data_IF_804741832610
#
_entry.id   IF_804741832610
#
_cell.length_a   1.000
_cell.length_b   1.000
_cell.length_c   1.000
_cell.angle_alpha   90.00
_cell.angle_beta   90.00
_cell.angle_gamma   90.00
#
_symmetry.space_group_name_H-M   'P 1'
#
loop_
_entity.id
_entity.type
_entity.pdbx_description
1 polymer ?
#
# COMPACT_ATOMS: atom_id res chain seq x y z
N UNK A 1 -26.26 5.81 -13.30
CA UNK A 1 -24.68 6.43 -13.83
C UNK A 1 -24.13 5.36 -14.36
N UNK A 2 -24.03 5.42 -15.40
CA UNK A 2 -22.73 4.74 -16.45
C UNK A 2 -21.69 4.29 -15.46
N UNK A 3 -21.31 3.40 -15.42
CA UNK A 3 -20.39 2.27 -14.88
C UNK A 3 -18.77 3.24 -15.31
N UNK A 4 -18.36 4.07 -14.36
CA UNK A 4 -16.90 4.58 -15.02
C UNK A 4 -15.96 3.42 -15.56
N UNK A 5 -16.14 3.29 -17.04
CA UNK A 5 -15.32 2.26 -17.52
C UNK A 5 -13.81 2.07 -17.31
N UNK A 6 -12.97 1.26 -16.65
CA UNK A 6 -11.92 1.46 -16.35
C UNK A 6 -10.66 0.93 -17.78
N UNK A 7 -9.45 2.17 -17.96
CA UNK A 7 -9.15 2.05 -19.12
C UNK A 7 -8.18 1.07 -18.66
N UNK A 8 -7.21 -0.04 -20.18
CA UNK A 8 -6.25 -0.79 -19.56
C UNK A 8 -5.31 0.08 -19.39
N UNK A 9 -4.52 0.90 -19.90
CA UNK A 9 -3.66 2.04 -19.63
C UNK A 9 -4.54 3.34 -19.29
N UNK A 10 -4.60 3.39 -17.35
CA UNK A 10 -4.82 5.17 -16.80
C UNK A 10 -3.97 6.07 -18.00
N UNK A 11 -4.64 7.12 -18.04
CA UNK A 11 -4.59 8.34 -18.56
C UNK A 11 -3.35 8.99 -17.98
N UNK A 12 -3.73 8.85 -16.58
CA UNK A 12 -2.57 9.47 -15.78
C UNK A 12 -0.74 8.96 -16.03
N UNK A 13 -0.86 7.58 -17.13
CA UNK A 13 0.22 7.30 -17.15
C UNK A 13 0.25 7.37 -19.14
N UNK A 14 -0.17 8.21 -19.43
CA UNK A 14 0.32 8.27 -20.74
C UNK A 14 0.63 9.63 -21.02
N UNK A 15 1.61 9.84 -21.53
CA UNK A 15 2.51 11.26 -22.00
C UNK A 15 1.86 11.76 -22.77
N UNK A 16 1.96 13.32 -23.08
CA UNK A 16 1.47 14.56 -23.45
C UNK A 16 2.58 14.23 -24.85
N UNK A 17 1.84 14.53 -26.05
CA UNK A 17 2.77 14.53 -27.24
C UNK A 17 3.76 16.31 -27.01
N UNK A 18 4.89 15.74 -27.21
CA UNK A 18 5.50 16.84 -26.83
C UNK A 18 7.15 16.82 -27.67
N UNK A 19 7.72 18.06 -28.01
CA UNK A 19 9.06 17.95 -28.51
C UNK A 19 10.09 18.39 -27.83
N UNK A 20 11.10 18.73 -27.63
CA UNK A 20 12.16 19.16 -26.80
C UNK A 20 13.54 19.15 -27.84
N UNK A 21 14.29 20.65 -28.03
CA UNK A 21 15.26 20.52 -28.35
C UNK A 21 16.36 20.30 -27.67
N UNK A 22 17.02 19.58 -27.41
CA UNK A 22 18.61 19.63 -26.65
C UNK A 22 19.88 19.65 -27.66
N UNK A 23 21.17 20.59 -27.09
CA UNK A 23 21.84 20.92 -27.73
C UNK A 23 23.50 20.16 -26.83
N UNK A 24 24.38 19.16 -27.67
CA UNK A 24 25.58 18.34 -27.69
C UNK A 24 26.33 18.98 -28.48
N UNK A 25 27.57 18.85 -27.90
CA UNK A 25 28.81 18.99 -28.99
C UNK A 25 28.24 20.43 -29.70
N UNK A 26 28.22 21.62 -29.70
CA UNK A 26 27.16 22.72 -30.90
C UNK A 26 26.24 21.82 -31.74
N UNK A 27 25.33 21.16 -31.58
CA UNK A 27 24.62 20.64 -32.48
C UNK A 27 23.63 20.18 -31.93
N UNK A 28 22.20 20.56 -32.55
CA UNK A 28 20.82 20.27 -31.79
C UNK A 28 20.58 19.35 -32.80
N UNK A 29 19.45 18.89 -31.29
CA UNK A 29 18.83 17.43 -31.41
C UNK A 29 17.62 17.48 -31.02
N UNK A 30 16.43 17.19 -31.77
CA UNK A 30 14.86 17.35 -31.70
C UNK A 30 14.72 15.52 -31.32
N UNK A 31 14.40 15.83 -29.87
CA UNK A 31 14.04 14.80 -29.18
C UNK A 31 12.24 15.30 -29.09
N UNK A 32 11.38 13.81 -29.69
CA UNK A 32 10.16 13.44 -30.22
C UNK A 32 9.07 12.33 -29.08
N UNK A 33 8.72 12.69 -28.40
CA UNK A 33 7.59 11.65 -27.66
C UNK A 33 6.88 11.08 -28.46
N UNK A 34 7.02 10.16 -28.69
CA UNK A 34 6.19 9.27 -29.61
C UNK A 34 5.70 7.93 -28.64
N UNK A 35 4.37 7.04 -29.35
CA UNK A 35 4.17 5.91 -28.96
C UNK A 35 3.50 4.70 -29.86
N UNK A 36 3.94 3.95 -28.80
CA UNK A 36 3.60 2.28 -30.25
C UNK A 36 2.97 1.75 -28.71
N UNK A 37 1.73 0.87 -29.26
CA UNK A 37 0.52 0.33 -28.92
C UNK A 37 -0.13 -0.89 -29.21
N UNK A 38 0.68 -2.07 -28.54
CA UNK A 38 -0.18 -3.47 -29.08
C UNK A 38 -1.02 -4.10 -27.82
N UNK A 39 -2.22 -3.84 -28.21
CA UNK A 39 -3.31 -4.55 -27.42
C UNK A 39 -3.71 -6.36 -27.56
N UNK A 40 -3.93 -6.60 -26.83
CA UNK A 40 -4.36 -8.29 -26.96
C UNK A 40 -5.29 -8.54 -26.87
N UNK A 41 -6.70 -9.24 -27.18
CA UNK A 41 -7.60 -9.64 -26.50
C UNK A 41 -6.86 -11.83 -26.99
N UNK A 42 -7.32 -11.94 -25.62
CA UNK A 42 -7.01 -13.96 -25.99
C UNK A 42 -7.84 -13.98 -24.88
N UNK A 43 -8.52 -15.47 -25.11
CA UNK A 43 -8.94 -16.83 -24.18
C UNK A 43 -8.07 -17.11 -23.09
N UNK A 44 -8.49 -17.22 -21.83
CA UNK A 44 -7.45 -17.88 -20.62
C UNK A 44 -7.02 -19.04 -21.11
N UNK A 45 -7.35 -19.94 -22.25
CA UNK A 45 -8.08 -21.03 -22.47
C UNK A 45 -8.52 -21.79 -21.30
N UNK A 46 -7.96 -22.23 -21.25
CA UNK A 46 -8.16 -23.31 -20.06
C UNK A 46 -8.15 -23.10 -18.79
N UNK A 47 -7.82 -21.79 -18.50
CA UNK A 47 -7.72 -21.05 -17.53
C UNK A 47 -9.06 -20.98 -16.90
N UNK A 48 -9.78 -20.58 -18.26
CA UNK A 48 -11.12 -20.00 -17.87
C UNK A 48 -12.05 -20.01 -17.17
N UNK A 49 -12.52 -21.25 -16.29
CA UNK A 49 -13.15 -21.59 -15.11
C UNK A 49 -12.58 -21.10 -14.21
N UNK A 50 -11.79 -21.15 -13.92
CA UNK A 50 -10.59 -20.27 -12.74
C UNK A 50 -10.84 -19.23 -12.12
N UNK A 51 -10.87 -18.14 -13.13
CA UNK A 51 -10.83 -16.49 -13.06
C UNK A 51 -12.61 -16.67 -13.39
N UNK A 52 -13.37 -16.91 -14.16
CA UNK A 52 -14.74 -17.14 -14.19
C UNK A 52 -15.67 -17.12 -12.79
N UNK A 53 -15.23 -18.92 -11.84
CA UNK A 53 -15.06 -18.86 -10.82
C UNK A 53 -14.87 -17.39 -9.70
N UNK A 54 -13.89 -17.14 -9.85
CA UNK A 54 -13.17 -15.65 -9.30
C UNK A 54 -14.16 -14.59 -9.28
N UNK A 55 -14.59 -13.97 -10.76
CA UNK A 55 -15.20 -13.10 -10.87
C UNK A 55 -16.71 -12.91 -10.53
N UNK A 56 -17.29 -14.33 -11.19
CA UNK A 56 -18.80 -14.52 -11.26
C UNK A 56 -19.53 -15.18 -9.96
N UNK A 57 -18.31 -16.52 -9.00
CA UNK A 57 -18.88 -16.97 -8.20
C UNK A 57 -18.33 -16.47 -7.23
N UNK A 58 -17.36 -16.15 -7.11
CA UNK A 58 -16.42 -15.78 -5.97
C UNK A 58 -16.17 -17.00 -5.16
N UNK A 59 -15.42 -17.68 -5.75
CA UNK A 59 -14.85 -19.40 -5.47
C UNK A 59 -13.54 -19.62 -6.43
N UNK A 60 -13.00 -20.34 -4.97
CA UNK A 60 -11.33 -20.54 -5.46
C UNK A 60 -11.23 -21.87 -5.98
N UNK A 61 -10.86 -21.95 -7.39
CA UNK A 61 -11.09 -23.59 -7.95
C UNK A 61 -9.60 -23.84 -7.86
N UNK A 62 -9.28 -25.64 -7.92
CA UNK A 62 -7.97 -25.72 -7.66
C UNK A 62 -8.20 -27.08 -9.02
N UNK A 63 -7.18 -27.85 -9.45
CA UNK A 63 -7.51 -29.26 -10.22
C UNK A 63 -6.85 -30.30 -9.49
N UNK A 64 -7.52 -31.49 -9.26
CA UNK A 64 -6.94 -32.74 -8.49
C UNK A 64 -6.47 -33.91 -9.62
N UNK A 65 -5.76 -34.01 -9.31
CA UNK A 65 -4.98 -35.39 -10.24
C UNK A 65 -5.57 -36.48 -9.82
N UNK A 66 -6.26 -37.56 -11.06
CA UNK A 66 -6.79 -38.94 -11.02
C UNK A 66 -5.68 -39.89 -10.60
N UNK A 67 -4.33 -40.15 -10.85
CA UNK A 67 -3.36 -40.56 -10.42
C UNK A 67 -2.60 -40.06 -9.25
N UNK A 68 -2.29 -39.48 -8.78
CA UNK A 68 -1.62 -38.88 -7.63
C UNK A 68 -2.23 -38.07 -6.55
N UNK A 69 -3.43 -37.80 -6.85
CA UNK A 69 -4.52 -37.25 -6.07
C UNK A 69 -4.13 -36.02 -5.22
N UNK A 70 -3.27 -35.31 -5.62
CA UNK A 70 -2.85 -34.07 -5.22
C UNK A 70 -3.50 -32.73 -6.03
N UNK A 71 -4.06 -31.75 -5.21
CA UNK A 71 -4.64 -30.81 -5.65
C UNK A 71 -3.96 -29.66 -5.85
N UNK A 72 -4.06 -28.81 -6.89
CA UNK A 72 -2.82 -27.38 -7.36
C UNK A 72 -3.45 -26.23 -7.38
N UNK A 73 -3.71 -25.50 -6.64
CA UNK A 73 -3.88 -24.02 -7.14
C UNK A 73 -2.76 -22.87 -7.50
N UNK A 74 -3.20 -21.98 -8.26
CA UNK A 74 -3.81 -22.10 -9.35
C UNK A 74 -4.26 -24.08 -10.18
N UNK A 75 -4.96 -23.86 -11.13
CA UNK A 75 -5.09 -25.45 -11.78
C UNK A 75 -4.22 -25.59 -12.56
N UNK A 76 -3.43 -26.64 -13.01
CA UNK A 76 -3.01 -26.96 -14.13
C UNK A 76 -3.63 -27.75 -14.80
N UNK A 77 -4.30 -26.85 -16.06
CA UNK A 77 -6.12 -27.44 -16.26
C UNK A 77 -6.40 -28.51 -16.47
N UNK A 78 -5.68 -29.54 -17.47
CA UNK A 78 -6.41 -30.38 -17.38
C UNK A 78 -5.12 -31.91 -17.50
N UNK A 79 -4.46 -31.84 -17.26
CA UNK A 79 -3.23 -33.01 -17.14
C UNK A 79 -2.11 -32.54 -15.84
N UNK A 80 -2.16 -33.38 -15.26
CA UNK A 80 -0.63 -33.65 -14.48
C UNK A 80 0.82 -33.59 -14.80
N UNK A 81 1.42 -32.69 -14.31
CA UNK A 81 3.21 -32.54 -15.05
C UNK A 81 3.39 -33.79 -14.42
N UNK A 82 3.41 -34.02 -13.29
CA UNK A 82 4.07 -35.10 -12.54
C UNK A 82 3.71 -36.46 -13.05
N UNK A 83 2.73 -36.70 -13.34
CA UNK A 83 2.02 -38.06 -13.43
C UNK A 83 1.94 -38.02 -15.13
N UNK A 84 3.02 -38.38 -15.96
CA UNK A 84 2.53 -38.88 -17.55
C UNK A 84 1.22 -37.76 -17.87
N UNK A 85 1.35 -36.35 -17.52
CA UNK A 85 -0.24 -36.21 -18.36
C UNK A 85 -1.35 -36.90 -18.15
N UNK A 86 -1.50 -37.38 -16.97
CA UNK A 86 -3.06 -37.88 -16.03
C UNK A 86 -4.17 -36.63 -16.23
N UNK A 87 -5.35 -37.10 -16.21
CA UNK A 87 -6.05 -36.11 -16.31
C UNK A 87 -6.59 -35.83 -14.88
N UNK A 88 -6.84 -34.35 -14.88
CA UNK A 88 -7.31 -33.75 -13.60
C UNK A 88 -8.79 -33.23 -13.95
N UNK A 89 -9.16 -33.26 -12.66
CA UNK A 89 -10.33 -32.72 -12.40
C UNK A 89 -10.40 -31.68 -11.33
N UNK A 90 -11.54 -30.73 -12.05
CA UNK A 90 -11.91 -29.17 -11.10
C UNK A 90 -12.23 -29.87 -9.90
N UNK A 91 -11.62 -28.85 -8.98
CA UNK A 91 -12.40 -29.08 -7.16
C UNK A 91 -12.21 -27.25 -6.67
N UNK A 92 -13.51 -27.23 -5.76
CA UNK A 92 -13.45 -25.67 -4.86
C UNK A 92 -12.47 -26.15 -3.88
N UNK A 93 -11.58 -25.20 -3.71
CA UNK A 93 -10.74 -25.64 -2.45
C UNK A 93 -11.14 -24.11 -1.11
N UNK A 94 -10.89 -24.03 0.38
CA UNK A 94 -11.30 -23.48 0.98
C UNK A 94 -10.40 -21.99 0.68
N UNK A 95 -11.49 -20.61 1.00
CA UNK A 95 -10.88 -19.49 0.88
C UNK A 95 -9.90 -19.21 2.38
N UNK A 96 -9.42 -19.49 3.31
CA UNK A 96 -8.94 -19.34 3.95
C UNK A 96 -7.55 -20.58 3.65
N UNK A 97 -6.30 -20.13 4.42
CA UNK A 97 -5.49 -20.81 4.25
C UNK A 97 -4.38 -20.30 5.15
N UNK A 98 -3.29 -21.20 4.61
CA UNK A 98 -1.78 -20.73 5.82
C UNK A 98 -0.72 -20.08 4.73
N UNK A 99 0.07 -18.74 5.21
CA UNK A 99 0.97 -18.58 4.62
C UNK A 99 2.32 -19.66 4.71
N UNK A 100 2.50 -19.88 3.07
CA UNK A 100 3.78 -21.03 2.90
C UNK A 100 5.02 -20.00 3.45
N UNK A 101 5.27 -18.77 3.55
CA UNK A 101 6.49 -18.20 3.52
C UNK A 101 5.98 -16.78 4.11
N UNK A 102 7.53 -15.72 4.97
CA UNK A 102 7.05 -14.60 5.51
C UNK A 102 6.83 -13.95 4.22
N UNK A 103 5.79 -12.91 3.82
CA UNK A 103 5.63 -12.18 2.53
C UNK A 103 7.04 -10.86 2.56
N UNK A 104 7.66 -10.80 1.71
CA UNK A 104 8.24 -9.29 1.43
C UNK A 104 7.42 -8.25 1.10
N UNK A 105 7.36 -6.99 1.74
CA UNK A 105 6.14 -6.09 1.88
C UNK A 105 7.31 -5.11 0.37
N UNK A 106 6.09 -4.40 -0.50
CA UNK A 106 6.25 -3.76 -1.14
C UNK A 106 5.93 -2.31 -0.41
N UNK A 107 7.14 -1.30 -0.30
CA UNK A 107 6.70 -0.40 -0.32
C UNK A 107 6.79 0.98 -1.69
N UNK A 108 7.49 0.72 -2.30
CA UNK A 108 8.32 1.46 -3.37
C UNK A 108 7.74 0.62 -4.67
N UNK A 109 6.42 0.51 -5.58
CA UNK A 109 5.81 -0.24 -6.06
C UNK A 109 6.71 0.69 -7.37
N UNK A 110 6.75 -0.10 -8.39
CA UNK A 110 6.40 0.39 -9.79
C UNK A 110 5.06 1.26 -10.38
N UNK A 111 4.86 2.10 -11.23
CA UNK A 111 4.13 2.79 -11.73
C UNK A 111 2.59 1.75 -11.49
N UNK A 112 2.73 0.97 -12.11
CA UNK A 112 1.81 0.03 -12.37
C UNK A 112 1.45 -0.14 -11.31
N UNK A 113 1.53 -0.48 -9.83
CA UNK A 113 1.28 -1.11 -8.74
C UNK A 113 1.59 0.23 -7.60
N UNK A 114 1.21 1.37 -7.63
CA UNK A 114 1.52 2.53 -7.56
C UNK A 114 0.19 2.90 -6.35
N UNK A 115 -0.95 2.55 -6.83
CA UNK A 115 -2.16 2.77 -6.17
C UNK A 115 -1.80 1.29 -5.52
N UNK A 116 -1.62 0.24 -5.34
CA UNK A 116 -1.80 -0.72 -4.13
C UNK A 116 -0.84 -0.81 -3.32
N UNK A 117 0.17 -0.05 -3.15
CA UNK A 117 1.43 0.13 -2.54
C UNK A 117 1.01 0.48 -1.09
N UNK A 118 1.01 0.20 0.48
CA UNK A 118 2.27 -0.77 0.49
C UNK A 118 1.17 -1.83 0.56
N UNK A 119 1.51 -3.39 -0.39
CA UNK A 119 1.14 -4.52 -0.15
C UNK A 119 2.47 -5.71 -0.07
N UNK A 120 1.45 -6.92 0.65
CA UNK A 120 2.75 -7.84 1.05
C UNK A 120 2.49 -8.84 -0.05
N UNK A 121 3.64 -9.27 -0.70
CA UNK A 121 3.56 -10.17 -2.07
C UNK A 121 3.73 -11.80 -1.15
N UNK A 122 2.88 -12.49 -1.06
CA UNK A 122 2.69 -13.47 -0.52
C UNK A 122 2.10 -15.04 -1.52
N UNK A 123 2.88 -16.41 -0.97
CA UNK A 123 2.32 -17.19 -1.02
C UNK A 123 1.42 -18.21 -0.26
N UNK A 124 0.47 -18.51 -0.22
CA UNK A 124 -0.70 -18.83 0.53
C UNK A 124 -1.14 -20.19 0.55
N UNK A 125 -0.90 -21.62 0.94
CA UNK A 125 -1.50 -22.81 0.66
C UNK A 125 -3.05 -22.76 1.52
N UNK A 126 -4.33 -22.72 0.64
CA UNK A 126 -5.57 -22.60 0.92
C UNK A 126 -5.98 -23.86 1.60
N UNK A 127 -6.83 -24.03 2.64
CA UNK A 127 -7.56 -25.40 2.85
C UNK A 127 -8.01 -26.47 1.77
N UNK A 128 -7.20 -27.61 1.52
CA UNK A 128 -7.87 -28.49 0.50
C UNK A 128 -6.95 -28.28 -0.43
N UNK A 129 -6.05 -27.52 -0.81
CA UNK A 129 -5.04 -27.31 -2.09
C UNK A 129 -4.16 -28.12 -1.18
N UNK A 130 -3.02 -28.49 -2.09
CA UNK A 130 -1.23 -28.83 -1.48
C UNK A 130 -0.37 -28.15 -2.87
N UNK A 131 -0.83 -26.73 -3.30
CA UNK A 131 0.01 -26.01 -3.90
C UNK A 131 -0.14 -24.60 -3.48
N UNK A 132 1.18 -23.59 -3.37
CA UNK A 132 0.55 -22.25 -2.92
C UNK A 132 -0.30 -21.12 -4.15
N UNK A 133 -1.14 -20.91 -3.48
CA UNK A 133 -1.51 -19.58 -4.47
C UNK A 133 -0.90 -18.42 -4.41
N UNK A 134 -0.19 -17.43 -5.72
CA UNK A 134 0.41 -16.30 -5.30
C UNK A 134 -0.56 -15.16 -4.76
N UNK A 135 -0.47 -14.26 -3.96
CA UNK A 135 -1.67 -13.39 -3.53
C UNK A 135 -1.01 -12.32 -3.18
N UNK A 136 -1.01 -11.58 -2.91
CA UNK A 136 -0.96 -10.04 -2.49
C UNK A 136 -1.64 -9.48 -1.27
N UNK A 137 -1.39 -9.11 -0.31
CA UNK A 137 -1.74 -9.06 0.95
C UNK A 137 -1.61 -7.72 2.05
N UNK A 138 -2.83 -7.56 2.37
CA UNK A 138 -3.12 -6.64 3.11
C UNK A 138 -3.34 -6.44 4.45
N UNK A 139 -3.48 -5.67 5.32
CA UNK A 139 -3.76 -5.33 6.82
C UNK A 139 -5.18 -4.23 6.75
N UNK A 140 -6.02 -4.53 7.70
CA UNK A 140 -7.13 -3.59 7.84
C UNK A 140 -6.69 -2.98 8.76
N UNK A 141 -6.06 -3.22 9.95
CA UNK A 141 -5.15 -2.57 11.27
C UNK A 141 -4.52 -1.36 11.07
N UNK A 142 -4.66 -0.83 9.95
CA UNK A 142 -3.50 0.35 8.93
C UNK A 142 -2.84 0.01 7.92
N UNK A 143 -1.42 0.00 8.38
CA UNK A 143 -0.26 -0.04 7.30
C UNK A 143 0.06 -1.44 7.49
N UNK A 144 0.64 -2.17 6.61
CA UNK A 144 1.14 -3.47 6.48
C UNK A 144 2.36 -3.44 6.79
N UNK A 145 3.34 -4.54 7.87
CA UNK A 145 4.86 -3.70 8.41
C UNK A 145 5.28 -5.11 8.76
N UNK A 146 7.04 -5.18 8.75
CA UNK A 146 7.36 -6.32 8.77
C UNK A 146 6.88 -7.20 10.38
N UNK A 147 6.78 -8.70 10.48
CA UNK A 147 6.24 -9.48 11.52
C UNK A 147 4.39 -9.26 11.55
N UNK A 148 3.75 -8.25 11.11
CA UNK A 148 2.06 -8.26 11.24
C UNK A 148 2.24 -9.76 10.10
N UNK A 149 2.34 -10.25 9.51
CA UNK A 149 2.02 -11.43 8.78
C UNK A 149 3.56 -12.35 8.42
N UNK A 150 3.65 -13.89 8.91
CA UNK A 150 4.79 -14.49 8.73
C UNK A 150 4.34 -15.41 8.31
N UNK A 151 5.22 -16.54 8.09
CA UNK A 151 5.21 -17.89 7.92
C UNK A 151 4.34 -18.68 8.70
N UNK A 152 3.36 -19.24 8.28
CA UNK A 152 2.12 -19.98 9.57
C UNK A 152 1.10 -19.01 9.60
N UNK A 153 1.03 -17.82 9.59
CA UNK A 153 -0.31 -16.93 9.53
C UNK A 153 -1.09 -17.74 9.02
N UNK A 154 -2.55 -17.36 9.36
CA UNK A 154 -3.64 -17.66 8.61
C UNK A 154 -4.11 -16.22 8.32
N UNK A 155 -4.78 -17.00 6.96
CA UNK A 155 -5.11 -15.62 6.02
C UNK A 155 -6.69 -16.16 5.23
N UNK A 156 -7.40 -14.89 4.91
CA UNK A 156 -8.69 -15.02 3.97
C UNK A 156 -8.38 -14.19 2.67
N UNK A 157 -8.43 -15.04 1.68
CA UNK A 157 -9.18 -14.86 0.68
C UNK A 157 -10.37 -13.95 0.60
N UNK A 158 -10.26 -12.16 0.43
CA UNK A 158 -10.94 -11.67 0.13
C UNK A 158 -11.36 -11.20 -1.39
N UNK A 159 -12.34 -10.85 -1.87
CA UNK A 159 -12.71 -10.59 -3.38
C UNK A 159 -12.79 -8.92 -3.59
N UNK A 160 -12.29 -8.45 -4.40
CA UNK A 160 -12.58 -6.77 -4.79
C UNK A 160 -14.17 -6.71 -5.19
N UNK A 161 -15.03 -6.30 -4.98
CA UNK A 161 -16.27 -5.62 -5.02
C UNK A 161 -16.32 -5.45 -6.85
N UNK A 162 -15.56 -5.07 -7.46
CA UNK A 162 -15.25 -4.48 -8.94
C UNK A 162 -13.98 -5.98 -9.03
N UNK A 163 -14.80 -6.90 -9.99
CA UNK A 163 -13.80 -8.23 -10.61
C UNK A 163 -14.33 -7.98 -12.15
N UNK A 164 -13.17 -8.20 -12.92
CA UNK A 164 -12.57 -8.15 -14.18
C UNK A 164 -12.10 -9.67 -14.98
N UNK A 165 -11.81 -10.90 -14.09
CA UNK A 165 -11.22 -11.96 -14.16
C UNK A 165 -9.70 -12.09 -14.33
N UNK A 166 -9.14 -11.36 -13.58
CA UNK A 166 -8.25 -11.03 -12.96
C UNK A 166 -7.66 -11.60 -11.55
N UNK A 167 -6.36 -12.28 -11.40
CA UNK A 167 -5.76 -12.44 -10.32
C UNK A 167 -5.95 -11.79 -9.01
N UNK A 168 -5.24 -10.30 -9.70
CA UNK A 168 -5.60 -9.31 -9.02
C UNK A 168 -6.77 -8.82 -8.32
N UNK A 169 -7.67 -10.08 -8.53
CA UNK A 169 -9.40 -9.04 -8.34
C UNK A 169 -9.87 -9.95 -6.78
N UNK A 170 -8.42 -10.67 -6.01
CA UNK A 170 -8.39 -11.31 -4.90
C UNK A 170 -7.37 -10.64 -4.57
N UNK A 171 -7.36 -11.05 -3.14
CA UNK A 171 -6.37 -10.61 -2.03
C UNK A 171 -6.61 -11.44 -0.67
N UNK A 172 -5.22 -11.23 -0.04
CA UNK A 172 -5.76 -11.82 1.45
C UNK A 172 -5.71 -10.45 2.35
N UNK A 173 -6.15 -10.94 3.79
CA UNK A 173 -5.97 -10.23 4.94
C UNK A 173 -5.93 -11.27 6.10
N UNK A 174 -5.18 -11.09 7.28
CA UNK A 174 -5.22 -12.26 8.39
C UNK A 174 -6.25 -12.36 8.51
N UNK A 175 -6.82 -13.66 9.00
CA UNK A 175 -8.08 -14.03 9.52
C UNK A 175 -7.94 -13.60 11.22
N UNK A 176 -7.29 -13.03 12.17
CA UNK A 176 -7.31 -12.13 13.08
C UNK A 176 -7.51 -11.04 13.35
N UNK A 177 -7.61 -10.54 12.18
CA UNK A 177 -8.70 -8.75 11.75
C UNK A 177 -10.23 -9.30 10.94
N UNK A 178 -10.11 -10.45 11.04
CA UNK A 178 -11.96 -10.73 10.73
C UNK A 178 -12.67 -11.30 12.03
N UNK A 179 -13.77 -11.04 12.08
CA UNK A 179 -15.26 -11.85 12.70
C UNK A 179 -15.00 -13.13 12.38
N UNK A 180 -15.57 -14.23 13.52
CA UNK A 180 -15.68 -15.70 12.87
C UNK A 180 -16.78 -15.73 11.78
N UNK A 181 -17.65 -14.48 11.67
CA UNK A 181 -19.09 -14.62 10.43
C UNK A 181 -17.86 -14.54 9.41
N UNK A 182 -17.17 -13.59 9.12
CA UNK A 182 -16.49 -13.38 7.62
C UNK A 182 -15.19 -14.19 7.51
N UNK A 183 -14.93 -14.67 8.62
CA UNK A 183 -14.01 -15.93 8.40
C UNK A 183 -14.43 -16.91 7.11
N UNK A 184 -15.98 -17.46 7.84
CA UNK A 184 -16.75 -18.65 7.21
C UNK A 184 -17.13 -18.43 6.45
N UNK A 185 -17.99 -17.08 5.90
CA UNK A 185 -17.98 -16.56 4.74
C UNK A 185 -17.23 -16.92 3.30
N UNK A 186 -18.21 -17.47 2.44
CA UNK A 186 -18.00 -17.36 0.80
C UNK A 186 -18.02 -16.46 0.31
N UNK A 187 -16.86 -15.91 0.03
CA UNK A 187 -16.65 -14.64 -1.00
C UNK A 187 -17.23 -13.61 -0.53
N UNK A 188 -16.31 -13.39 0.75
CA UNK A 188 -16.16 -12.13 1.38
C UNK A 188 -15.81 -10.79 0.67
N UNK A 189 -16.75 -9.79 0.50
CA UNK A 189 -15.84 -9.01 -0.23
C UNK A 189 -15.08 -8.16 0.50
N UNK A 190 -14.60 -6.85 -0.47
CA UNK A 190 -13.70 -5.68 0.29
C UNK A 190 -14.35 -4.53 0.69
N UNK A 191 -15.70 -4.70 0.34
CA UNK A 191 -16.68 -3.56 0.96
C UNK A 191 -17.38 -3.97 2.44
N UNK A 192 -17.16 -4.97 2.24
CA UNK A 192 -18.08 -6.06 4.06
C UNK A 192 -16.37 -5.86 4.53
N UNK A 193 -14.96 -5.36 4.68
CA UNK A 193 -14.22 -5.05 5.87
C UNK A 193 -14.20 -3.83 5.88
N UNK A 194 -13.95 -3.94 7.28
CA UNK A 194 -14.02 -2.81 7.90
C UNK A 194 -12.70 -1.85 8.08
N UNK A 195 -12.79 -1.11 7.02
CA UNK A 195 -11.17 -0.02 6.92
C UNK A 195 -11.09 1.27 7.35
N UNK A 196 -12.55 1.02 8.25
CA UNK A 196 -12.45 2.63 8.83
C UNK A 196 -12.19 2.85 9.85
N UNK A 197 -11.90 1.87 10.96
CA UNK A 197 -11.53 2.19 12.25
C UNK A 197 -9.91 1.08 12.68
N UNK A 198 -8.69 1.30 12.15
CA UNK A 198 -7.67 0.97 11.80
C UNK A 198 -7.29 1.02 13.37
N UNK A 199 -6.87 0.22 14.18
CA UNK A 199 -6.95 -0.25 15.89
C UNK A 199 -5.68 0.99 16.21
N UNK A 200 -5.67 2.08 16.35
CA UNK A 200 -4.82 3.08 16.92
C UNK A 200 -3.95 2.27 18.23
N UNK A 201 -2.26 2.06 18.03
CA UNK A 201 -1.72 2.18 19.02
C UNK A 201 -2.28 2.75 20.74
N UNK A 202 -1.89 1.90 21.35
CA UNK A 202 -2.69 2.43 23.00
C UNK A 202 -1.26 2.69 23.94
N UNK A 203 -0.59 4.14 24.14
CA UNK A 203 -0.14 4.72 25.37
C UNK A 203 -0.25 4.45 26.64
N UNK A 204 1.19 4.52 27.24
CA UNK A 204 0.83 4.53 29.17
C UNK A 204 0.52 6.08 29.34
N UNK A 205 -0.24 6.02 30.08
CA UNK A 205 -0.32 7.72 30.86
C UNK A 205 0.86 8.62 30.67
N UNK A 206 0.90 9.89 30.39
CA UNK A 206 2.55 10.60 30.42
C UNK A 206 2.60 11.12 32.00
N UNK A 207 3.77 11.05 31.68
CA UNK A 207 4.82 11.50 32.73
C UNK A 207 4.53 13.12 32.63
N UNK A 208 5.15 13.90 33.61
CA UNK A 208 5.63 15.30 33.28
C UNK A 208 6.91 15.29 32.34
N UNK A 209 8.15 14.73 32.64
CA UNK A 209 8.98 15.00 31.54
C UNK A 209 8.28 14.51 29.97
N UNK A 210 7.28 13.68 30.02
CA UNK A 210 6.45 13.25 28.81
C UNK A 210 5.80 14.62 27.73
N UNK A 211 5.41 15.00 29.02
CA UNK A 211 4.61 16.29 28.91
C UNK A 211 5.52 17.73 28.36
N UNK A 212 6.71 17.85 29.53
CA UNK A 212 7.37 18.87 28.72
C UNK A 212 8.13 18.35 27.55
N UNK A 213 8.78 16.86 27.23
CA UNK A 213 9.01 16.55 25.50
C UNK A 213 8.23 16.90 24.64
N UNK A 214 7.09 16.61 24.93
CA UNK A 214 5.71 16.94 23.99
C UNK A 214 5.65 18.32 23.19
N UNK A 215 5.77 19.36 24.55
CA UNK A 215 5.84 20.44 23.99
C UNK A 215 6.96 21.68 23.29
N UNK A 216 8.03 21.04 23.62
CA UNK A 216 9.10 21.08 23.51
C UNK A 216 9.11 20.20 21.50
N UNK A 217 9.13 19.37 21.28
CA UNK A 217 9.59 19.21 20.41
C UNK A 217 8.28 19.79 19.36
N UNK A 218 7.04 19.97 19.75
CA UNK A 218 6.02 20.45 19.03
C UNK A 218 5.99 22.08 18.69
N UNK A 219 7.06 22.95 19.51
CA UNK A 219 7.83 24.29 19.67
C UNK A 219 8.79 23.93 18.00
N UNK A 220 9.87 22.97 18.46
CA UNK A 220 10.63 23.12 17.04
C UNK A 220 10.08 22.57 16.08
N UNK A 221 8.71 21.70 16.00
CA UNK A 221 8.12 20.81 15.12
C UNK A 221 7.37 22.16 13.67
N UNK A 222 7.20 23.16 14.95
CA UNK A 222 5.84 24.53 14.22
C UNK A 222 7.19 25.57 13.75
N UNK A 223 8.56 25.48 14.15
CA UNK A 223 9.57 26.20 14.03
C UNK A 223 10.00 25.65 12.43
N UNK A 224 9.71 24.68 12.40
CA UNK A 224 10.24 23.83 11.10
C UNK A 224 9.62 23.96 9.76
N UNK A 225 8.21 23.98 10.04
CA UNK A 225 7.12 24.34 9.65
C UNK A 225 6.82 25.77 8.99
N UNK A 226 7.27 26.58 9.30
CA UNK A 226 8.04 27.97 9.03
C UNK A 226 8.80 27.77 8.18
N UNK A 227 9.74 27.45 8.30
CA UNK A 227 11.10 27.21 6.92
C UNK A 227 10.76 26.29 5.76
N UNK A 228 10.18 25.19 6.22
CA UNK A 228 9.42 24.43 5.26
C UNK A 228 8.28 25.13 4.31
N UNK A 229 7.60 26.11 4.71
CA UNK A 229 6.76 26.83 4.11
C UNK A 229 7.19 28.12 3.36
N UNK A 230 8.62 28.70 3.46
CA UNK A 230 9.14 29.27 2.64
C UNK A 230 10.02 28.99 1.88
N UNK A 231 10.85 27.51 2.20
CA UNK A 231 11.48 27.18 1.18
C UNK A 231 10.81 26.86 -0.61
N UNK A 232 11.23 27.45 -1.56
CA UNK A 232 11.14 26.94 -2.34
C UNK A 232 11.25 25.69 -2.97
N UNK A 233 12.18 24.79 -2.59
CA UNK A 233 12.45 23.69 -2.64
C UNK A 233 11.68 22.71 -2.00
N UNK A 234 11.37 23.00 -0.73
CA UNK A 234 10.05 21.96 0.07
C UNK A 234 8.99 22.28 -0.77
N UNK A 235 8.12 23.57 -0.61
CA UNK A 235 6.99 23.95 -1.44
C UNK A 235 6.74 22.84 -2.14
N UNK A 236 7.54 23.06 -3.66
CA UNK A 236 7.59 22.02 -4.44
C UNK A 236 7.47 20.76 -4.58
N UNK A 237 7.51 20.03 -3.39
CA UNK A 237 7.89 17.95 -2.92
C UNK A 237 6.59 18.06 -2.53
N UNK A 238 5.45 19.11 -1.91
CA UNK A 238 4.13 18.95 -1.14
C UNK A 238 3.03 19.90 -2.28
N UNK A 239 3.51 20.42 -3.58
CA UNK A 239 2.74 21.06 -4.42
C UNK A 239 1.56 20.30 -5.17
N UNK A 240 0.34 20.49 -5.34
CA UNK A 240 -1.11 19.42 -5.68
C UNK A 240 -1.54 18.61 -4.82
N UNK A 241 -0.80 18.85 -3.27
CA UNK A 241 -1.16 17.80 -2.50
C UNK A 241 -1.66 18.46 -1.21
N UNK A 242 -2.84 17.67 -0.60
CA UNK A 242 -3.91 18.35 0.51
C UNK A 242 -4.07 17.21 1.74
N UNK A 243 -3.64 17.94 2.70
CA UNK A 243 -4.25 16.78 3.66
C UNK A 243 -3.98 17.05 4.68
N UNK A 244 -5.06 17.61 5.70
CA UNK A 244 -5.30 17.57 7.06
C UNK A 244 -5.25 16.15 8.03
N UNK A 245 -4.22 16.25 8.83
CA UNK A 245 -3.42 14.93 9.49
C UNK A 245 -3.47 15.50 11.21
N UNK A 246 -4.36 14.35 11.70
CA UNK A 246 -4.58 14.21 13.46
C UNK A 246 -2.77 13.40 13.79
N UNK A 247 -2.05 13.89 14.63
CA UNK A 247 -0.99 13.43 14.96
C UNK A 247 -1.03 13.08 16.55
N UNK A 248 -1.31 12.08 16.92
CA UNK A 248 -1.22 11.42 18.51
C UNK A 248 -0.29 10.74 19.13
N UNK A 249 0.37 11.41 19.96
CA UNK A 249 1.40 10.94 21.00
C UNK A 249 1.06 10.69 22.11
N UNK A 250 2.42 9.75 23.32
CA UNK A 250 1.67 9.51 24.87
C UNK A 250 1.20 10.67 25.08
N UNK A 251 1.76 12.22 25.74
CA UNK A 251 1.44 13.28 26.01
C UNK A 251 0.95 14.18 25.31
N UNK A 252 0.60 14.41 24.12
CA UNK A 252 -0.68 15.46 23.58
C UNK A 252 -1.04 14.91 21.89
N UNK A 253 -1.76 15.51 21.23
CA UNK A 253 -2.14 15.40 20.32
C UNK A 253 -1.67 16.88 19.48
N UNK A 254 -1.76 17.19 18.25
CA UNK A 254 -1.49 18.30 17.31
C UNK A 254 -2.11 17.74 15.42
N UNK A 255 -2.07 18.73 15.24
CA UNK A 255 -2.65 19.01 13.94
C UNK A 255 -1.49 19.02 12.82
N UNK A 256 -1.18 18.42 11.74
CA UNK A 256 -0.58 18.82 10.57
C UNK A 256 -1.65 19.20 9.28
N UNK A 257 -1.23 20.11 8.94
CA UNK A 257 -1.71 20.63 7.57
C UNK A 257 -1.11 20.92 6.33
N UNK A 258 -1.11 20.24 5.37
CA UNK A 258 -0.81 20.19 3.67
C UNK A 258 -1.50 20.73 2.99
N UNK A 259 -1.25 21.71 2.23
CA UNK A 259 -1.84 22.57 1.38
C UNK A 259 -1.08 23.14 0.04
N UNK A 260 -1.41 22.48 -1.00
CA UNK A 260 -0.91 22.59 -2.24
C UNK A 260 0.83 24.20 -1.86
N UNK A 261 1.54 23.11 -1.21
CA UNK A 261 3.20 23.77 -1.10
C UNK A 261 3.06 24.50 0.21
N UNK A 262 1.66 24.69 0.56
CA UNK A 262 1.73 25.32 2.13
C UNK A 262 1.99 24.08 3.41
N UNK A 263 2.98 24.26 4.52
CA UNK A 263 3.25 23.23 5.44
C UNK A 263 2.97 23.88 6.55
N UNK A 264 2.14 23.76 7.42
CA UNK A 264 1.58 24.13 9.02
C UNK A 264 1.67 23.17 10.01
N UNK A 265 1.70 23.24 11.50
CA UNK A 265 1.73 22.03 12.87
C UNK A 265 0.95 23.27 13.65
N UNK A 266 0.11 22.44 14.26
CA UNK A 266 -0.84 23.42 15.61
C UNK A 266 -1.13 22.49 16.81
N UNK A 267 -0.81 23.17 17.44
CA UNK A 267 -1.66 22.29 18.90
C UNK A 267 -3.16 22.19 18.60
N UNK A 268 -4.00 21.62 17.74
CA UNK A 268 -5.25 21.64 17.26
C UNK A 268 -5.75 20.22 17.31
N UNK A 269 -6.64 19.84 18.00
CA UNK A 269 -7.52 18.78 17.53
C UNK A 269 -8.58 19.02 16.43
N UNK A 270 -8.06 18.30 15.25
CA UNK A 270 -9.04 17.83 14.48
C UNK A 270 -10.40 17.26 14.64
N UNK A 271 -11.69 17.59 14.29
CA UNK A 271 -12.93 16.94 14.11
C UNK A 271 -13.20 15.97 12.86
N UNK A 272 -12.68 16.38 11.88
CA UNK A 272 -12.37 15.43 10.35
C UNK A 272 -10.95 15.74 9.98
N UNK A 273 -10.05 14.70 10.48
CA UNK A 273 -8.88 14.37 9.55
C UNK A 273 -9.13 13.64 8.16
N UNK A 274 -8.00 13.77 7.97
CA UNK A 274 -7.97 12.71 6.32
C UNK A 274 -7.51 11.35 6.90
N UNK A 275 -6.11 11.40 8.06
CA UNK A 275 -6.03 9.85 8.47
C UNK A 275 -5.22 10.61 9.96
N UNK A 276 -5.03 9.42 10.70
CA UNK A 276 -4.40 9.68 12.40
C UNK A 276 -2.79 9.01 11.81
N UNK A 277 -1.61 10.09 12.48
CA UNK A 277 -0.36 9.63 12.46
C UNK A 277 -0.58 8.55 14.38
N UNK A 278 0.37 8.17 14.56
CA UNK A 278 0.35 7.98 16.15
C UNK A 278 1.69 7.49 16.68
N UNK A 279 2.64 7.88 17.50
CA UNK A 279 3.83 7.65 17.88
C UNK A 279 3.65 7.88 19.80
N UNK A 280 4.92 7.03 20.02
CA UNK A 280 4.79 7.40 21.48
C UNK A 280 5.07 8.42 22.05
N UNK A 281 6.63 8.46 21.24
CA UNK A 281 7.56 9.95 21.75
C UNK A 281 7.67 10.82 20.09
N UNK A 282 7.15 12.29 20.32
CA UNK A 282 6.95 12.69 19.33
C UNK A 282 8.02 13.41 18.38
N UNK A 283 9.20 13.14 19.21
CA UNK A 283 10.73 13.27 18.27
C UNK A 283 10.92 12.26 17.14
N UNK A 284 10.07 11.19 17.69
CA UNK A 284 10.05 10.40 16.50
C UNK A 284 9.79 11.20 14.56
N UNK A 285 8.88 11.98 14.47
CA UNK A 285 8.26 12.72 13.71
C UNK A 285 9.54 14.49 13.82
N UNK A 286 9.59 14.86 15.05
CA UNK A 286 10.47 15.62 14.67
C UNK A 286 11.73 15.70 13.98
N UNK A 287 12.58 13.80 14.57
CA UNK A 287 13.72 13.75 13.75
C UNK A 287 13.38 13.53 12.36
N UNK A 288 13.18 13.00 11.93
CA UNK A 288 11.91 12.51 10.83
C UNK A 288 12.31 13.66 9.72
N UNK A 289 11.26 15.14 10.38
CA UNK A 289 11.23 16.46 9.99
C UNK A 289 12.68 17.31 9.84
N UNK A 290 13.32 16.99 10.41
CA UNK A 290 15.11 17.46 10.55
C UNK A 290 15.95 16.50 9.31
N UNK A 291 15.14 15.44 8.69
CA UNK A 291 16.08 14.85 7.86
C UNK A 291 17.59 14.00 8.96
N UNK A 292 17.39 13.77 10.25
CA UNK A 292 17.77 12.78 10.40
C UNK A 292 17.53 11.14 10.42
N UNK A 293 16.83 10.89 10.07
CA UNK A 293 16.32 10.00 9.07
C UNK A 293 14.90 9.85 8.20
N UNK A 294 14.70 8.81 7.84
CA UNK A 294 13.61 8.54 7.12
C UNK A 294 12.54 8.48 7.97
N UNK A 295 11.25 9.32 8.11
CA UNK A 295 9.69 9.33 8.72
C UNK A 295 9.81 7.72 8.16
N UNK A 296 9.61 7.44 6.87
CA UNK A 296 9.01 5.82 6.06
C UNK A 296 9.98 4.66 6.79
N UNK A 297 11.08 5.61 7.38
CA UNK A 297 11.47 3.94 8.28
C UNK A 297 11.00 3.92 9.88
N UNK A 298 10.63 5.27 9.90
CA UNK A 298 9.86 5.00 11.29
C UNK A 298 8.72 4.29 11.14
N UNK A 299 8.07 4.45 9.83
CA UNK A 299 6.83 3.58 10.18
C UNK A 299 6.75 2.24 9.94
N UNK A 300 7.86 1.95 8.83
CA UNK A 300 8.45 0.50 8.65
C UNK A 300 9.01 -0.10 10.06
N UNK A 301 9.58 0.37 11.03
CA UNK A 301 10.35 -0.26 12.05
C UNK A 301 8.77 0.33 13.20
N UNK A 302 7.58 0.23 13.28
CA UNK A 302 6.32 0.65 13.75
C UNK A 302 6.82 1.36 15.21
N UNK A 303 7.83 2.50 14.33
CA UNK A 303 7.96 3.71 15.88
C UNK A 303 6.88 4.75 15.16
N UNK A 304 6.75 4.76 14.41
CA UNK A 304 5.13 5.75 13.96
C UNK A 304 4.18 5.10 13.15
N UNK A 305 2.78 4.78 13.42
CA UNK A 305 1.89 4.03 12.92
C UNK A 305 1.12 5.24 12.04
N UNK A 306 0.19 5.05 11.14
CA UNK A 306 -0.48 5.45 10.51
C UNK A 306 -1.74 4.54 10.25
N UNK A 307 -2.97 5.39 10.14
CA UNK A 307 -4.56 4.42 10.09
C UNK A 307 -4.74 4.08 8.95
N UNK A 308 -4.43 5.11 7.52
CA UNK A 308 -4.52 4.77 5.96
C UNK A 308 -3.49 4.21 5.59
N UNK A 309 -3.27 2.84 5.06
CA UNK A 309 -2.22 2.36 3.87
C UNK A 309 -2.16 3.41 2.54
N UNK A 310 -2.93 3.57 1.95
CA UNK A 310 -2.29 4.77 0.91
C UNK A 310 -1.91 5.97 1.53
N UNK A 311 -2.29 6.21 2.43
CA UNK A 311 -1.25 7.58 3.33
C UNK A 311 0.03 7.41 3.41
N UNK A 312 0.16 6.51 3.03
CA UNK A 312 1.94 6.19 3.42
C UNK A 312 2.39 7.18 2.00
N UNK A 313 1.70 7.68 1.48
CA UNK A 313 2.19 8.55 0.00
C UNK A 313 2.57 9.68 0.59
N UNK A 314 1.61 10.15 1.54
CA UNK A 314 1.91 11.61 2.33
C UNK A 314 2.75 11.56 2.99
N UNK A 315 3.63 10.33 3.82
CA UNK A 315 4.89 9.80 4.20
C UNK A 315 6.01 10.35 3.37
N UNK A 316 5.84 10.00 2.08
CA UNK A 316 7.00 10.17 1.04
C UNK A 316 7.12 11.72 0.92
N UNK A 317 5.71 11.89 1.03
CA UNK A 317 6.15 13.99 0.79
C UNK A 317 6.53 14.50 2.04
N UNK A 318 6.51 13.76 3.09
CA UNK A 318 6.61 14.74 4.44
C UNK A 318 8.62 14.61 4.29
N UNK A 319 9.33 12.86 3.71
CA UNK A 319 10.31 12.52 3.53
C UNK A 319 11.00 13.93 2.80
N UNK A 320 10.61 13.98 1.65
CA UNK A 320 10.93 14.74 0.32
C UNK A 320 11.00 16.47 0.80
N UNK A 321 9.84 16.53 1.81
CA UNK A 321 9.94 18.15 2.10
C UNK A 321 10.93 18.20 3.13
N UNK A 322 11.61 17.28 3.75
CA UNK A 322 12.06 17.50 5.17
C UNK A 322 13.65 17.36 4.25
N UNK A 323 14.47 16.54 3.36
CA UNK A 323 15.14 16.95 2.52
C UNK A 323 15.19 17.81 1.44
N UNK A 324 14.32 18.16 1.24
CA UNK A 324 14.77 19.90 0.10
C UNK A 324 14.46 21.00 0.98
N UNK A 325 14.60 20.76 1.75
CA UNK A 325 14.70 21.98 3.12
C UNK A 325 15.90 21.45 3.63
N UNK A 326 16.67 20.86 3.88
CA UNK A 326 18.45 20.67 4.29
C UNK A 326 19.24 20.73 2.94
N UNK A 327 18.94 20.39 1.54
CA UNK A 327 19.82 20.81 0.53
C UNK A 327 19.61 22.08 0.16
N UNK A 328 18.39 22.93 0.33
CA UNK A 328 18.16 24.27 0.39
C UNK A 328 19.21 25.44 1.07
N UNK A 329 19.03 24.89 2.35
CA UNK A 329 20.03 25.36 3.41
C UNK A 329 21.75 25.21 3.31
N UNK A 330 22.10 23.89 2.85
CA UNK A 330 23.30 23.62 2.64
C UNK A 330 23.75 24.06 1.33
N UNK A 331 23.43 24.62 0.34
CA UNK A 331 23.19 25.35 -0.83
C UNK A 331 23.35 27.02 -0.46
N UNK A 332 22.74 27.76 0.75
CA UNK A 332 22.74 28.88 0.97
C UNK A 332 23.91 29.04 1.92
N UNK A 333 24.95 27.90 2.63
CA UNK A 333 25.71 28.50 3.33
C UNK A 333 26.92 27.89 2.34
N UNK A 334 26.57 27.16 1.35
CA UNK A 334 27.81 26.87 0.44
C UNK A 334 28.39 28.24 -0.47
N UNK A 335 27.21 29.51 -0.37
CA UNK A 335 27.31 30.37 -0.84
C UNK A 335 27.76 31.65 -0.66
#
# INVERSE_FOLDING_TARGET
>A
MPEKRQKLIPDEFIPEIRSRVITLDNQDYLLQNDTMYTFYERSMGELSPFFLAIKNEKRILGCKCSKCGIVRVPPMMTHCPDCEFAPTGLVEVSQVGKMNTTPPITYFATSLFLDKAPFGRGRVILEGADTALSVMLYTTTGILVPGLIKKGTEVKIIFRDERVGQISDIYCVPTSELTPEQVTKKGLQESELNWAKPKEPQFPKPTDNDTANFKQCLKEMQALAVKMSQSKRARKAIEGWRRNITVRTKAGEFAIYINNGDFRIEEKKLSSPDFIMACEDPKTLLDGLMYKGAITDSVIMKRLWISKNLEFNTIFKLDRLARFLVMEQKEKTAK
#
